data_IF_510818138306
#
_entry.id   IF_510818138306
#
_cell.length_a   1.000
_cell.length_b   1.000
_cell.length_c   1.000
_cell.angle_alpha   90.00
_cell.angle_beta   90.00
_cell.angle_gamma   90.00
#
_symmetry.space_group_name_H-M   'P 1'
#
loop_
_entity.id
_entity.type
_entity.pdbx_description
1 polymer ?
#
# COMPACT_ATOMS: atom_id res chain seq x y z
N UNK A 1 12.16 6.92 -23.87
CA UNK A 1 12.86 8.08 -23.18
C UNK A 1 11.65 8.79 -22.31
N UNK A 2 11.95 8.62 -20.68
CA UNK A 2 10.86 9.39 -20.12
C UNK A 2 11.56 11.04 -20.37
N UNK A 3 10.34 12.11 -20.47
CA UNK A 3 10.81 13.06 -19.80
C UNK A 3 9.63 12.92 -18.39
N UNK A 4 10.68 12.39 -17.45
CA UNK A 4 10.07 12.94 -16.14
C UNK A 4 9.37 14.49 -16.17
N UNK A 5 8.14 14.31 -15.98
CA UNK A 5 6.91 15.51 -15.96
C UNK A 5 7.35 16.34 -14.54
N UNK A 6 7.54 17.51 -14.15
CA UNK A 6 8.03 17.83 -13.47
C UNK A 6 7.49 17.61 -12.44
N UNK A 7 6.09 17.48 -11.99
CA UNK A 7 5.69 16.95 -11.27
C UNK A 7 5.56 15.90 -10.53
N UNK A 8 6.27 14.88 -11.38
CA UNK A 8 6.89 14.01 -10.54
C UNK A 8 8.23 14.07 -9.89
N UNK A 9 8.65 14.67 -10.06
CA UNK A 9 10.60 15.72 -9.39
C UNK A 9 9.76 16.38 -8.60
N UNK A 10 8.59 16.69 -8.05
CA UNK A 10 8.94 17.69 -7.13
C UNK A 10 7.15 16.36 -5.91
N UNK A 11 6.89 16.07 -6.74
CA UNK A 11 5.61 15.64 -5.43
C UNK A 11 6.51 14.15 -4.78
N UNK A 12 7.56 13.31 -5.60
CA UNK A 12 7.77 12.44 -4.90
C UNK A 12 8.65 12.77 -3.70
N UNK A 13 9.52 13.53 -3.61
CA UNK A 13 10.29 14.02 -2.62
C UNK A 13 9.70 14.85 -1.20
N UNK A 14 8.22 15.28 -1.67
CA UNK A 14 7.41 15.91 -0.66
C UNK A 14 6.56 14.60 -0.51
N UNK A 15 5.95 13.71 -1.04
CA UNK A 15 5.03 12.30 -0.67
C UNK A 15 5.99 11.37 0.20
N UNK A 16 7.87 11.81 0.12
CA UNK A 16 8.43 10.60 1.02
C UNK A 16 8.82 11.18 2.38
N UNK A 17 8.52 12.88 2.12
CA UNK A 17 9.02 13.35 3.34
C UNK A 17 7.63 13.48 4.52
N UNK A 18 6.87 13.68 3.53
CA UNK A 18 5.37 13.15 4.17
C UNK A 18 4.90 11.96 5.13
N UNK A 19 5.25 10.75 4.47
CA UNK A 19 5.33 9.52 4.72
C UNK A 19 5.99 9.24 5.86
N UNK A 20 7.46 10.14 5.96
CA UNK A 20 8.31 9.64 6.92
C UNK A 20 8.04 10.31 8.26
N UNK A 21 7.51 11.81 8.21
CA UNK A 21 6.58 12.31 9.26
C UNK A 21 5.53 11.80 9.73
N UNK A 22 4.53 10.88 8.88
CA UNK A 22 3.93 10.01 9.71
C UNK A 22 4.29 8.87 10.03
N UNK A 23 5.28 8.90 9.82
CA UNK A 23 5.85 6.98 9.72
C UNK A 23 6.56 7.34 11.38
N UNK A 24 7.28 8.76 11.51
CA UNK A 24 7.53 8.67 12.68
C UNK A 24 6.26 9.21 14.04
N UNK A 25 5.31 9.78 13.34
CA UNK A 25 4.92 10.52 14.23
C UNK A 25 3.63 8.97 15.30
N UNK A 26 3.36 7.82 14.36
CA UNK A 26 2.66 6.60 14.26
C UNK A 26 3.80 5.62 15.41
N UNK A 27 4.90 5.52 15.12
CA UNK A 27 6.00 5.24 16.63
C UNK A 27 5.87 6.19 17.34
N UNK A 28 5.45 7.44 17.47
CA UNK A 28 5.85 8.43 18.53
C UNK A 28 4.74 7.70 19.44
N UNK A 29 3.68 7.48 18.87
CA UNK A 29 2.46 6.89 19.43
C UNK A 29 2.35 5.85 20.35
N UNK A 30 3.11 4.78 19.72
CA UNK A 30 3.91 3.39 20.40
C UNK A 30 4.95 3.53 21.27
N UNK A 31 5.37 5.07 21.67
CA UNK A 31 6.36 5.03 22.69
C UNK A 31 7.61 4.60 22.01
N UNK A 32 7.72 4.31 20.67
CA UNK A 32 9.32 4.26 20.15
C UNK A 32 10.60 5.37 20.25
N UNK A 33 11.58 5.70 20.37
CA UNK A 33 12.55 6.55 20.58
C UNK A 33 12.96 6.99 18.70
N UNK A 34 12.86 8.43 19.03
CA UNK A 34 12.58 9.14 17.71
C UNK A 34 14.01 8.63 17.11
N UNK A 35 15.26 8.55 17.63
CA UNK A 35 16.48 8.26 17.56
C UNK A 35 16.17 6.55 16.44
N UNK A 36 15.37 5.70 17.05
CA UNK A 36 15.05 4.06 16.70
C UNK A 36 14.49 4.37 15.47
N UNK A 37 13.47 5.32 15.10
CA UNK A 37 12.84 5.23 13.82
C UNK A 37 13.39 6.02 12.86
N UNK A 38 14.42 7.17 12.96
CA UNK A 38 14.78 7.60 11.98
C UNK A 38 16.26 6.85 10.94
N UNK A 39 16.88 6.06 12.15
CA UNK A 39 18.14 5.09 12.20
C UNK A 39 17.38 3.90 10.99
N UNK A 40 16.01 3.44 11.08
CA UNK A 40 15.37 2.54 11.01
C UNK A 40 14.60 3.05 9.59
N UNK A 41 14.36 4.05 9.35
CA UNK A 41 14.14 4.82 8.16
C UNK A 41 15.36 5.02 7.15
N UNK A 42 16.77 5.91 7.46
CA UNK A 42 17.66 5.91 6.94
C UNK A 42 18.64 4.78 6.20
N UNK A 43 18.50 3.31 6.91
CA UNK A 43 18.69 2.30 6.77
C UNK A 43 17.84 1.42 5.91
N UNK A 44 16.70 1.39 5.30
CA UNK A 44 15.52 1.09 5.16
C UNK A 44 15.58 1.86 3.62
N UNK A 45 15.68 3.05 3.65
CA UNK A 45 16.11 3.94 2.73
C UNK A 45 17.11 3.73 1.52
N UNK A 46 18.34 3.50 2.04
CA UNK A 46 19.81 2.83 1.31
C UNK A 46 19.49 1.72 1.15
N UNK A 47 19.07 0.74 1.96
CA UNK A 47 18.46 -0.43 1.12
C UNK A 47 17.78 -1.00 0.24
N UNK A 48 16.65 0.52 0.30
CA UNK A 48 15.54 0.72 -1.21
C UNK A 48 16.18 0.45 -2.08
N UNK A 49 17.59 1.71 -2.43
CA UNK A 49 18.54 2.13 -3.29
C UNK A 49 19.04 1.21 -3.92
N UNK A 50 19.98 0.18 -2.99
CA UNK A 50 20.73 -0.87 -3.50
C UNK A 50 19.89 -2.10 -4.00
N UNK A 51 18.83 -2.26 -3.59
CA UNK A 51 18.04 -3.30 -4.32
C UNK A 51 17.50 -2.95 -5.33
N UNK A 52 17.15 -2.14 -5.32
CA UNK A 52 16.00 -1.46 -6.29
C UNK A 52 17.02 -1.28 -7.78
N UNK A 53 18.36 -0.79 -7.56
CA UNK A 53 19.18 -0.83 -8.81
C UNK A 53 19.88 -2.55 -8.96
N UNK A 54 20.05 -3.42 -8.19
CA UNK A 54 20.35 -4.74 -7.89
C UNK A 54 19.05 -5.50 -8.83
N UNK A 55 18.02 -5.22 -8.60
CA UNK A 55 17.13 -5.95 -9.30
C UNK A 55 16.52 -5.27 -10.52
N UNK A 56 16.93 -4.25 -10.71
CA UNK A 56 16.58 -3.26 -12.09
C UNK A 56 18.36 -4.12 -13.26
N UNK A 57 19.42 -4.16 -12.18
CA UNK A 57 20.11 -5.08 -13.08
C UNK A 57 19.90 -6.44 -13.59
N UNK A 58 19.20 -6.77 -12.77
CA UNK A 58 19.30 -8.39 -12.70
C UNK A 58 17.64 -8.97 -13.95
N UNK A 59 16.83 -7.62 -13.94
CA UNK A 59 15.28 -8.09 -14.98
C UNK A 59 15.78 -7.20 -16.03
N UNK A 60 16.39 -6.54 -16.52
CA UNK A 60 17.15 -6.15 -18.01
C UNK A 60 18.43 -6.23 -18.35
N UNK A 61 18.65 -7.22 -18.20
CA UNK A 61 20.05 -7.79 -19.15
C UNK A 61 20.91 -7.35 -20.23
N UNK A 62 19.68 -7.37 -20.68
CA UNK A 62 19.86 -6.32 -22.24
C UNK A 62 20.30 -5.32 -22.34
N UNK A 63 19.77 -4.46 -21.15
CA UNK A 63 20.71 -2.64 -21.30
C UNK A 63 21.28 -3.17 -21.12
N UNK A 64 22.16 -3.81 -19.21
CA UNK A 64 23.24 -3.64 -19.19
C UNK A 64 24.50 -4.14 -19.50
N UNK A 65 24.33 -5.13 -20.89
CA UNK A 65 24.92 -6.48 -20.81
C UNK A 65 25.79 -7.05 -19.99
N UNK A 66 25.59 -7.62 -18.53
CA UNK A 66 26.08 -7.20 -17.61
C UNK A 66 27.57 -6.78 -17.13
N UNK A 67 27.25 -5.60 -17.00
CA UNK A 67 28.83 -4.66 -16.88
C UNK A 67 28.43 -3.92 -15.27
N UNK A 68 29.16 -4.61 -14.42
CA UNK A 68 29.20 -3.68 -12.68
C UNK A 68 29.53 -2.29 -12.80
N UNK A 69 30.26 -2.12 -13.98
CA UNK A 69 30.34 -0.73 -14.05
C UNK A 69 29.07 0.28 -14.16
N UNK A 70 28.55 -0.43 -15.20
CA UNK A 70 26.75 0.38 -15.73
C UNK A 70 25.44 0.12 -14.11
N UNK A 71 25.59 -1.15 -13.14
CA UNK A 71 25.37 -1.06 -11.75
C UNK A 71 25.55 0.10 -11.21
N UNK A 72 26.26 0.30 -10.94
CA UNK A 72 26.88 1.85 -9.75
C UNK A 72 26.62 2.86 -10.41
N UNK A 73 26.80 3.11 -11.72
CA UNK A 73 26.43 4.55 -12.76
C UNK A 73 25.09 4.68 -12.86
N UNK A 74 24.67 4.94 -11.71
CA UNK A 74 22.71 5.31 -11.62
C UNK A 74 22.75 6.48 -12.74
N UNK A 75 23.62 7.39 -13.19
CA UNK A 75 22.99 8.77 -14.19
C UNK A 75 22.81 8.46 -15.38
N UNK A 76 23.10 7.70 -15.94
CA UNK A 76 23.35 6.78 -17.20
C UNK A 76 21.97 6.30 -17.79
N UNK A 77 21.68 5.32 -16.88
CA UNK A 77 20.71 3.98 -17.18
C UNK A 77 19.34 4.31 -16.43
N UNK A 78 19.28 5.41 -15.42
CA UNK A 78 17.71 5.97 -15.51
C UNK A 78 16.63 5.03 -14.51
N UNK A 79 16.71 4.06 -14.26
CA UNK A 79 15.90 2.81 -14.17
C UNK A 79 16.26 2.28 -12.64
N UNK A 80 14.70 2.29 -11.68
CA UNK A 80 14.83 1.50 -10.44
C UNK A 80 13.47 1.26 -10.59
N UNK A 81 13.96 -0.45 -10.14
CA UNK A 81 12.81 -1.41 -9.95
C UNK A 81 12.23 -1.63 -8.23
N UNK A 82 10.91 -1.53 -8.53
CA UNK A 82 9.83 -0.83 -7.42
C UNK A 82 10.29 -2.34 -6.50
N UNK A 83 9.97 -3.36 -7.11
CA UNK A 83 9.35 -3.94 -5.95
C UNK A 83 11.51 -5.02 -5.24
N UNK A 84 12.48 -4.71 -6.44
CA UNK A 84 13.79 -4.74 -5.50
C UNK A 84 14.05 -3.26 -4.56
N UNK A 85 13.29 -2.26 -4.34
CA UNK A 85 13.41 -1.27 -4.16
C UNK A 85 12.63 -1.71 -2.70
N UNK A 86 11.58 -2.41 -2.45
CA UNK A 86 10.64 -2.79 -1.49
C UNK A 86 10.81 -4.25 -0.71
N UNK A 87 11.92 -4.83 -1.43
CA UNK A 87 12.67 -5.89 -1.05
C UNK A 87 14.26 -5.27 -0.31
N UNK A 88 14.62 -4.66 -0.63
CA UNK A 88 15.69 -3.52 0.08
C UNK A 88 15.41 -3.27 1.16
N UNK A 89 14.62 -2.45 1.21
CA UNK A 89 13.85 -1.83 2.54
C UNK A 89 13.79 -2.64 3.57
N UNK A 90 12.90 -3.77 3.10
CA UNK A 90 12.52 -5.35 3.96
C UNK A 90 13.85 -5.89 4.91
N UNK A 91 14.55 -6.22 4.00
CA UNK A 91 16.02 -7.04 4.10
C UNK A 91 17.02 -6.19 5.18
N UNK A 92 16.89 -4.87 4.86
CA UNK A 92 18.22 -4.15 5.63
C UNK A 92 17.38 -3.23 6.94
N UNK A 93 15.64 -2.73 6.74
CA UNK A 93 15.07 -2.94 7.85
C UNK A 93 14.86 -4.04 8.71
N UNK A 94 14.56 -5.06 8.64
CA UNK A 94 14.88 -6.31 9.61
C UNK A 94 15.94 -6.63 9.80
N UNK A 95 17.12 -6.47 9.18
CA UNK A 95 18.71 -6.98 9.96
C UNK A 95 18.60 -5.44 10.72
N UNK A 96 18.24 -4.11 10.77
CA UNK A 96 18.75 -3.15 11.19
C UNK A 96 17.57 -3.55 12.84
N UNK A 97 16.44 -4.14 13.02
CA UNK A 97 15.61 -3.85 13.79
C UNK A 97 15.74 -5.00 14.89
N UNK A 98 16.54 -6.29 14.38
CA UNK A 98 16.92 -7.36 15.00
C UNK A 98 18.23 -6.89 15.97
N UNK A 99 19.35 -6.19 15.23
CA UNK A 99 20.30 -5.05 15.86
C UNK A 99 20.00 -4.49 16.49
N UNK A 100 18.96 -3.46 17.03
CA UNK A 100 18.51 -2.74 17.85
C UNK A 100 17.40 -3.23 18.40
N UNK A 101 17.24 -5.12 18.54
CA UNK A 101 16.29 -5.51 19.46
C UNK A 101 15.07 -5.07 19.58
N UNK A 102 14.17 -5.29 18.30
CA UNK A 102 12.84 -4.50 18.87
C UNK A 102 12.30 -5.41 17.17
N UNK A 103 10.60 -5.54 17.87
CA UNK A 103 9.83 -6.37 17.05
C UNK A 103 9.85 -5.92 15.49
N UNK A 104 10.80 -6.56 14.88
CA UNK A 104 10.56 -5.92 13.10
C UNK A 104 8.74 -6.14 13.04
N UNK A 105 7.70 -6.42 13.07
CA UNK A 105 6.55 -6.75 12.49
C UNK A 105 5.64 -5.51 12.92
N UNK A 106 6.32 -5.01 14.10
CA UNK A 106 5.65 -4.00 15.12
C UNK A 106 5.71 -2.85 14.20
N UNK A 107 7.25 -2.53 13.80
CA UNK A 107 7.53 -1.29 13.32
C UNK A 107 7.35 -1.48 11.62
N UNK A 108 7.33 -2.81 10.82
CA UNK A 108 6.62 -2.45 9.46
C UNK A 108 5.40 -2.50 9.64
N UNK A 109 4.60 -3.00 10.80
CA UNK A 109 2.69 -2.00 10.40
C UNK A 109 2.84 -0.81 10.89
N UNK A 110 3.58 0.15 11.30
CA UNK A 110 3.63 1.24 11.20
C UNK A 110 3.89 1.86 10.29
N UNK A 111 4.49 1.51 9.60
CA UNK A 111 5.12 1.82 8.10
C UNK A 111 4.52 1.95 6.69
N UNK A 112 3.37 0.57 7.14
CA UNK A 112 1.87 0.61 5.91
C UNK A 112 1.40 1.65 5.81
N UNK A 113 0.81 2.32 6.83
CA UNK A 113 -0.25 3.79 6.38
C UNK A 113 0.49 4.75 5.64
N UNK A 114 1.59 4.80 5.97
CA UNK A 114 2.39 6.21 5.66
C UNK A 114 3.01 5.50 4.30
N UNK A 115 3.39 4.25 3.74
CA UNK A 115 3.76 4.11 2.63
C UNK A 115 2.77 4.04 1.55
N UNK A 116 1.33 3.46 1.62
CA UNK A 116 0.56 3.90 1.09
C UNK A 116 -0.04 5.08 1.10
N UNK A 117 0.26 6.08 1.90
CA UNK A 117 -0.02 7.00 1.68
C UNK A 117 0.83 7.79 0.35
N UNK A 118 2.04 7.68 0.54
CA UNK A 118 3.13 8.28 0.03
C UNK A 118 2.14 7.36 -1.40
N UNK A 119 1.74 6.35 -1.74
CA UNK A 119 1.62 6.00 -3.42
C UNK A 119 0.03 6.73 -3.79
N UNK A 120 -0.66 6.81 -3.00
CA UNK A 120 -1.86 8.19 -3.09
C UNK A 120 -1.09 9.20 -3.99
N UNK A 121 -0.01 10.35 -3.30
CA UNK A 121 0.64 11.15 -4.04
C UNK A 121 1.01 11.13 -5.27
N UNK A 122 1.89 9.76 -5.01
CA UNK A 122 2.38 9.67 -6.51
C UNK A 122 1.46 9.27 -7.96
N UNK A 123 0.53 8.47 -7.51
CA UNK A 123 -0.76 8.10 -8.33
C UNK A 123 -1.74 8.79 -8.89
N UNK A 124 -2.01 9.88 -7.93
CA UNK A 124 -2.61 11.60 -8.10
C UNK A 124 -1.63 12.57 -8.95
N UNK A 125 -0.37 12.50 -8.80
CA UNK A 125 0.70 12.88 -9.89
C UNK A 125 0.45 12.53 -10.99
N UNK A 126 0.40 11.07 -11.00
CA UNK A 126 0.20 10.35 -12.40
C UNK A 126 -1.00 10.83 -13.11
N UNK A 127 -1.97 10.56 -12.40
CA UNK A 127 -3.61 11.42 -13.31
C UNK A 127 -3.10 12.32 -13.35
N UNK A 128 -2.76 13.70 -13.04
CA UNK A 128 -2.61 15.01 -13.00
C UNK A 128 -1.78 15.43 -14.69
N UNK A 129 -0.71 14.36 -14.60
CA UNK A 129 0.59 14.53 -15.71
C UNK A 129 -0.97 13.63 -16.81
N UNK A 130 -1.07 12.46 -16.73
CA UNK A 130 -1.84 12.28 -18.11
C UNK A 130 -2.93 12.57 -18.46
N UNK A 131 -3.73 13.55 -17.51
CA UNK A 131 -4.82 14.42 -18.04
C UNK A 131 -3.87 15.97 -18.49
N UNK A 132 -3.49 16.25 -17.80
CA UNK A 132 -2.47 17.51 -18.61
C UNK A 132 -1.92 17.02 -19.81
N UNK A 133 -1.44 15.93 -20.10
CA UNK A 133 -0.53 15.26 -21.64
C UNK A 133 -1.54 14.59 -21.99
N UNK A 134 -2.94 14.72 -22.03
CA UNK A 134 -4.18 14.22 -22.55
C UNK A 134 -3.96 12.88 -22.90
N UNK A 135 -3.36 11.97 -22.13
CA UNK A 135 -2.92 10.81 -22.23
C UNK A 135 -3.56 9.63 -21.64
N UNK A 136 -3.89 8.15 -21.64
CA UNK A 136 -5.06 7.50 -21.23
C UNK A 136 -5.04 7.65 -19.59
N UNK A 137 -6.16 8.07 -18.84
CA UNK A 137 -5.91 8.36 -17.26
C UNK A 137 -6.46 6.84 -16.51
N UNK A 138 -7.17 6.29 -17.15
CA UNK A 138 -7.88 5.15 -16.75
C UNK A 138 -6.86 4.07 -15.88
N UNK A 139 -5.21 3.83 -15.41
CA UNK A 139 -5.02 3.21 -15.12
C UNK A 139 -4.49 3.87 -13.90
N UNK A 140 -4.04 5.05 -14.03
CA UNK A 140 -3.66 5.92 -13.06
C UNK A 140 -4.84 6.30 -12.14
N UNK A 141 -5.58 6.34 -12.79
CA UNK A 141 -6.98 6.98 -11.63
C UNK A 141 -7.65 5.07 -11.14
N UNK A 142 -7.64 3.98 -11.48
CA UNK A 142 -7.66 2.95 -10.88
C UNK A 142 -6.78 2.82 -9.53
N UNK A 143 -5.63 3.48 -9.60
CA UNK A 143 -4.35 3.01 -8.90
C UNK A 143 -4.58 4.09 -7.58
N UNK A 144 -4.91 5.13 -7.87
CA UNK A 144 -5.25 6.26 -7.07
C UNK A 144 -6.48 5.78 -5.85
N UNK A 145 -7.52 5.51 -6.45
CA UNK A 145 -8.59 5.12 -6.12
C UNK A 145 -7.91 3.75 -4.90
N UNK A 146 -8.02 3.13 -5.68
CA UNK A 146 -7.21 1.93 -5.24
C UNK A 146 -6.57 1.78 -4.04
N UNK A 147 -5.50 2.85 -4.00
CA UNK A 147 -4.11 3.08 -2.85
C UNK A 147 -5.61 3.93 -1.53
N UNK A 148 -6.02 4.91 -1.91
CA UNK A 148 -7.04 5.13 -1.60
C UNK A 148 -8.32 4.37 -0.42
N UNK A 149 -8.72 3.05 -1.09
CA UNK A 149 -8.98 2.68 -0.41
C UNK A 149 -8.48 1.90 0.64
N UNK A 150 -7.58 0.90 0.00
CA UNK A 150 -6.33 0.50 1.27
C UNK A 150 -6.05 1.25 2.69
N UNK A 151 -5.33 2.78 1.93
CA UNK A 151 -5.22 3.59 3.09
C UNK A 151 -6.81 3.53 3.73
N UNK A 152 -7.95 3.78 3.56
CA UNK A 152 -9.08 3.87 4.34
C UNK A 152 -9.18 2.82 5.45
N UNK A 153 -9.29 1.85 4.68
CA UNK A 153 -9.21 0.20 5.51
C UNK A 153 -8.48 -0.31 6.30
N UNK A 154 -7.09 0.09 6.08
CA UNK A 154 -5.68 0.48 6.66
C UNK A 154 -6.33 1.37 8.28
N UNK A 155 -6.71 2.64 8.14
CA UNK A 155 -7.07 3.58 9.36
C UNK A 155 -8.29 2.90 9.91
N UNK A 156 -9.33 2.00 8.85
CA UNK A 156 -10.36 2.31 9.64
C UNK A 156 -9.86 0.53 11.05
N UNK A 157 -9.26 0.14 10.34
CA UNK A 157 -8.75 -0.73 11.06
C UNK A 157 -7.22 -1.11 11.73
N UNK A 158 -7.00 0.25 12.21
CA UNK A 158 -6.02 0.72 13.43
C UNK A 158 -6.78 0.82 14.52
N UNK A 159 -8.27 1.01 14.81
CA UNK A 159 -8.95 0.63 16.31
C UNK A 159 -8.96 -0.78 16.38
N UNK A 160 -9.09 -1.83 16.08
CA UNK A 160 -9.32 -3.25 15.85
C UNK A 160 -7.72 -3.72 15.49
N UNK A 161 -6.76 -3.58 16.05
CA UNK A 161 -5.34 -4.30 16.09
C UNK A 161 -5.50 -5.45 16.43
N UNK A 162 -5.16 -6.58 15.65
CA UNK A 162 -5.35 -8.22 16.07
C UNK A 162 -3.94 -8.66 16.41
N UNK A 163 -2.56 -8.69 15.83
CA UNK A 163 -1.20 -8.96 16.30
C UNK A 163 -0.33 -8.46 15.37
N UNK A 164 0.97 -8.55 16.11
CA UNK A 164 1.82 -7.82 15.40
C UNK A 164 2.49 -8.40 13.73
N UNK A 165 2.65 -7.30 12.63
CA UNK A 165 2.45 -7.90 11.94
C UNK A 165 1.24 -8.07 10.25
N UNK A 166 0.14 -7.76 11.24
CA UNK A 166 -1.28 -8.00 10.59
C UNK A 166 -1.69 -6.47 9.20
N UNK A 167 -0.78 -5.60 9.17
CA UNK A 167 -1.27 -4.34 8.91
C UNK A 167 0.12 -4.43 7.45
N UNK A 168 0.94 -4.89 7.73
CA UNK A 168 2.00 -5.23 6.71
C UNK A 168 1.54 -6.46 5.93
N UNK A 169 1.42 -7.87 6.72
CA UNK A 169 0.86 -8.48 5.64
C UNK A 169 -0.42 -8.11 4.77
N UNK A 170 -1.25 -7.53 5.52
CA UNK A 170 -2.49 -7.47 4.49
C UNK A 170 -2.31 -6.43 3.35
N UNK A 171 -1.27 -5.37 3.78
CA UNK A 171 -0.82 -4.80 2.66
C UNK A 171 0.09 -5.28 2.06
N UNK A 172 0.62 -6.17 1.87
CA UNK A 172 1.29 -6.69 0.71
C UNK A 172 0.66 -7.30 0.21
N UNK A 173 -0.68 -8.28 0.97
CA UNK A 173 -1.56 -8.87 0.01
C UNK A 173 -2.59 -8.17 -1.04
N UNK A 174 -2.88 -7.06 -0.18
CA UNK A 174 -3.88 -6.20 -1.38
C UNK A 174 -2.94 -5.17 -2.54
N UNK A 175 -1.47 -5.01 -2.52
CA UNK A 175 -0.97 -4.63 -3.22
C UNK A 175 -0.85 -5.03 -4.44
N UNK A 176 -0.21 -6.80 -3.79
CA UNK A 176 0.00 -7.63 -4.68
C UNK A 176 -1.10 -7.57 -5.61
N UNK A 177 -2.66 -8.14 -5.17
CA UNK A 177 -3.65 -8.30 -6.06
C UNK A 177 -3.99 -7.18 -6.51
N UNK A 178 -3.55 -6.01 -6.37
CA UNK A 178 -3.43 -4.30 -6.70
C UNK A 178 -3.04 -4.46 -8.22
N UNK A 179 -1.68 -4.93 -8.07
CA UNK A 179 -0.64 -4.72 -9.20
C UNK A 179 -0.78 -6.39 -10.24
N UNK A 180 -1.93 -7.71 -9.88
CA UNK A 180 -1.82 -8.23 -10.36
C UNK A 180 -3.30 -8.04 -11.61
N UNK A 181 -3.78 -7.40 -11.10
CA UNK A 181 -5.05 -7.17 -12.17
C UNK A 181 -5.15 -6.61 -13.04
N UNK A 182 -4.22 -5.09 -13.20
CA UNK A 182 -4.12 -4.43 -14.71
C UNK A 182 -2.66 -5.63 -15.58
N UNK A 183 -2.39 -6.91 -14.67
CA UNK A 183 -1.23 -7.72 -15.56
C UNK A 183 -1.22 -8.54 -16.11
N UNK A 184 -2.63 -8.77 -15.45
CA UNK A 184 -3.11 -10.42 -16.25
C UNK A 184 -3.94 -9.86 -17.88
N UNK A 185 -4.38 -8.34 -17.75
CA UNK A 185 -4.81 -8.07 -18.66
C UNK A 185 -3.67 -7.54 -20.23
N UNK A 186 -2.03 -7.30 -18.93
CA UNK A 186 -1.58 -6.50 -20.38
C UNK A 186 -0.51 -7.52 -20.76
N UNK A 187 0.39 -8.28 -19.74
CA UNK A 187 1.61 -9.19 -20.24
C UNK A 187 1.52 -10.12 -18.60
N UNK A 188 2.04 -11.19 -19.32
CA UNK A 188 1.69 -12.51 -17.92
C UNK A 188 3.51 -12.37 -17.47
N UNK A 189 4.44 -12.02 -18.30
CA UNK A 189 5.97 -11.96 -17.66
C UNK A 189 5.94 -11.10 -16.72
N UNK A 190 5.57 -9.71 -16.44
CA UNK A 190 5.87 -9.30 -15.11
C UNK A 190 4.95 -9.66 -13.95
N UNK A 191 4.23 -10.79 -14.14
CA UNK A 191 3.16 -11.17 -12.95
C UNK A 191 3.71 -12.07 -11.78
N UNK A 192 5.35 -12.65 -12.62
CA UNK A 192 5.93 -13.64 -11.49
C UNK A 192 6.93 -13.28 -10.51
N UNK A 193 6.47 -11.25 -10.51
CA UNK A 193 7.43 -10.55 -9.53
C UNK A 193 6.72 -10.66 -8.14
N UNK A 194 5.24 -10.20 -8.66
CA UNK A 194 4.07 -9.92 -8.32
C UNK A 194 3.84 -11.21 -7.25
N UNK A 195 3.64 -12.22 -8.04
CA UNK A 195 3.21 -13.54 -6.95
C UNK A 195 3.87 -14.15 -6.06
N UNK A 196 5.09 -14.21 -5.81
CA UNK A 196 5.98 -14.08 -3.99
C UNK A 196 5.46 -13.41 -2.90
N UNK A 197 5.16 -12.10 -3.50
CA UNK A 197 4.83 -11.19 -2.20
C UNK A 197 3.79 -11.36 -2.13
N UNK A 198 2.72 -11.45 -2.63
CA UNK A 198 1.78 -12.51 -2.63
C UNK A 198 1.27 -13.96 -1.67
N UNK A 199 2.04 -14.53 -1.95
CA UNK A 199 2.36 -15.87 -1.19
C UNK A 199 2.75 -15.66 -0.12
N UNK A 200 4.32 -14.89 0.07
CA UNK A 200 4.84 -13.87 1.67
C UNK A 200 3.33 -13.68 2.14
N UNK A 201 2.84 -12.70 2.01
CA UNK A 201 1.85 -11.77 2.66
C UNK A 201 0.79 -12.85 3.04
N UNK A 202 0.38 -13.73 2.35
CA UNK A 202 -0.73 -14.80 2.70
C UNK A 202 -0.16 -15.48 3.72
N UNK A 203 1.19 -16.21 3.86
CA UNK A 203 2.09 -17.25 4.49
C UNK A 203 2.28 -16.83 5.84
N UNK A 204 2.85 -15.69 5.65
CA UNK A 204 3.40 -14.56 6.76
C UNK A 204 1.89 -14.65 8.03
N UNK A 205 0.99 -13.81 6.83
CA UNK A 205 -0.51 -13.49 8.23
C UNK A 205 -0.77 -15.06 8.68
N UNK A 206 -1.08 -16.37 8.18
CA UNK A 206 -1.84 -17.30 8.65
C UNK A 206 -0.86 -18.09 9.90
N UNK A 207 0.42 -17.64 9.43
CA UNK A 207 1.83 -18.25 10.21
C UNK A 207 1.44 -17.15 11.83
N UNK A 208 1.70 -15.78 11.35
CA UNK A 208 1.57 -15.06 12.59
C UNK A 208 0.31 -14.48 13.30
N UNK A 209 -1.01 -15.14 13.15
CA UNK A 209 -1.91 -15.32 13.20
C UNK A 209 -2.29 -16.63 13.87
N UNK A 210 -1.63 -17.65 13.77
CA UNK A 210 -1.72 -18.86 14.61
C UNK A 210 -3.11 -19.24 14.01
N UNK A 211 -3.59 -19.19 12.51
CA UNK A 211 -4.88 -19.48 11.94
C UNK A 211 -5.02 -20.98 11.30
N UNK A 212 -5.45 -21.72 11.40
CA UNK A 212 -5.88 -22.72 11.13
C UNK A 212 -6.78 -22.82 9.54
N UNK A 213 -6.16 -23.08 8.63
CA UNK A 213 -6.36 -23.13 7.22
C UNK A 213 -7.88 -23.64 7.19
N UNK A 214 -7.79 -25.06 7.53
CA UNK A 214 -9.04 -25.64 7.62
C UNK A 214 -10.51 -25.11 8.30
N UNK A 215 -9.84 -24.03 9.08
CA UNK A 215 -10.82 -23.53 9.90
C UNK A 215 -11.60 -22.08 9.07
N UNK A 216 -10.61 -21.43 8.40
CA UNK A 216 -11.09 -20.68 7.45
C UNK A 216 -11.46 -21.18 6.30
N UNK A 217 -11.45 -22.04 5.60
CA UNK A 217 -12.21 -22.70 4.57
C UNK A 217 -13.46 -23.32 4.68
N UNK A 218 -13.49 -24.02 5.90
CA UNK A 218 -14.91 -23.88 6.51
C UNK A 218 -15.92 -23.11 6.58
N UNK A 219 -15.36 -22.10 7.11
CA UNK A 219 -15.82 -20.56 7.16
C UNK A 219 -16.19 -19.59 6.33
N UNK A 220 -15.41 -19.69 5.14
CA UNK A 220 -15.41 -19.44 3.97
C UNK A 220 -16.98 -20.44 2.97
N UNK A 221 -16.63 -21.32 3.28
CA UNK A 221 -17.95 -22.64 2.55
C UNK A 221 -19.02 -21.96 3.23
N UNK A 222 -19.19 -21.92 4.11
CA UNK A 222 -20.45 -21.64 5.37
C UNK A 222 -21.01 -20.42 4.45
N UNK A 223 -19.95 -19.20 4.71
CA UNK A 223 -20.39 -18.02 4.18
C UNK A 223 -20.86 -18.16 2.13
N UNK A 224 -20.32 -19.09 1.82
CA UNK A 224 -20.96 -19.06 0.47
C UNK A 224 -21.97 -19.70 0.13
N UNK A 225 -22.04 -21.02 1.27
CA UNK A 225 -23.57 -21.48 1.27
C UNK A 225 -24.68 -20.29 2.04
N UNK A 226 -24.42 -19.69 2.75
CA UNK A 226 -25.36 -18.97 3.54
C UNK A 226 -25.73 -17.59 2.01
N UNK A 227 -24.58 -16.88 1.57
CA UNK A 227 -25.02 -16.38 0.16
C UNK A 227 -25.90 -17.31 -0.21
N UNK A 228 -25.61 -18.08 -1.04
CA UNK A 228 -26.23 -18.54 -1.97
C UNK A 228 -27.87 -19.42 -1.64
N UNK A 229 -27.99 -19.65 -0.05
CA UNK A 229 -29.50 -20.04 0.20
C UNK A 229 -30.32 -18.45 0.38
N UNK A 230 -29.34 -17.66 0.79
CA UNK A 230 -30.25 -16.14 1.16
C UNK A 230 -31.03 -15.36 -0.24
N UNK A 231 -29.66 -15.88 -1.54
CA UNK A 231 -29.91 -15.35 -3.04
C UNK A 231 -31.10 -16.33 -3.61
N UNK A 232 -31.08 -17.41 -3.33
CA UNK A 232 -32.30 -18.56 -3.32
C UNK A 232 -33.75 -18.03 -3.16
N UNK A 233 -33.64 -17.16 -1.13
CA UNK A 233 -34.48 -17.07 -0.65
C UNK A 233 -35.03 -15.73 -0.99
N UNK A 234 -34.48 -15.10 -1.60
CA UNK A 234 -34.82 -13.43 -1.92
C UNK A 234 -35.85 -13.62 -3.79
N UNK A 235 -35.18 -14.61 -4.13
CA UNK A 235 -35.65 -15.21 -5.88
C UNK A 235 -36.83 -15.91 -5.45
N UNK A 236 -36.73 -16.25 -4.46
CA UNK A 236 -38.59 -17.12 -4.18
C UNK A 236 -39.68 -16.71 -3.17
N UNK A 237 -39.25 -15.13 -2.99
CA UNK A 237 -40.03 -14.64 -1.75
C UNK A 237 -40.13 -13.13 -2.87
N UNK A 238 -41.70 -13.02 -2.68
CA UNK A 238 -41.88 -11.80 -3.01
C UNK A 238 -41.31 -10.37 -2.24
N UNK A 239 -41.75 -10.68 -1.32
CA UNK A 239 -41.99 -9.52 -0.08
C UNK A 239 -40.25 -9.24 0.03
N UNK A 240 -39.56 -10.41 -0.07
CA UNK A 240 -37.80 -10.17 -0.06
C UNK A 240 -37.46 -9.56 -1.59
N UNK A 241 -37.92 -10.11 -2.40
CA UNK A 241 -37.42 -9.19 -4.00
C UNK A 241 -38.08 -7.99 -3.60
N UNK A 242 -38.78 -7.73 -3.20
CA UNK A 242 -39.18 -5.97 -3.31
C UNK A 242 -38.71 -5.28 -2.57
N UNK A 243 -37.64 -5.47 -1.04
CA UNK A 243 -37.17 -5.11 -0.04
C UNK A 243 -35.67 -4.96 -0.89
N UNK A 244 -35.15 -5.90 -1.33
CA UNK A 244 -33.82 -6.35 -2.09
C UNK A 244 -34.14 -4.91 -3.50
N UNK A 245 -34.89 -4.90 -4.34
CA UNK A 245 -35.10 -3.88 -5.27
C UNK A 245 -34.95 -2.48 -4.76
N UNK A 246 -35.69 -2.27 -3.62
CA UNK A 246 -35.39 -0.69 -3.16
C UNK A 246 -34.12 -0.76 -2.05
N UNK A 247 -33.59 -1.85 -2.23
CA UNK A 247 -31.85 -1.23 -2.05
C UNK A 247 -31.25 -1.26 -2.41
N UNK A 248 -31.62 -2.13 -3.91
CA UNK A 248 -30.77 -1.34 -5.31
C UNK A 248 -30.91 -0.01 -5.66
N UNK A 249 -32.41 -0.30 -5.97
CA UNK A 249 -32.52 1.46 -6.24
C UNK A 249 -32.37 2.63 -6.06
N UNK A 250 -32.22 2.15 -4.15
CA UNK A 250 -30.98 3.41 -3.16
C UNK A 250 -30.13 3.31 -3.29
N UNK A 251 -29.38 2.58 -3.58
CA UNK A 251 -27.65 1.92 -3.92
C UNK A 251 -26.84 3.30 -4.07
N UNK A 252 -27.29 3.68 -5.01
CA UNK A 252 -26.58 5.10 -5.87
C UNK A 252 -26.63 6.28 -4.54
N UNK A 253 -27.49 6.59 -3.87
CA UNK A 253 -27.56 7.54 -3.00
C UNK A 253 -26.96 6.76 -1.50
N UNK A 254 -26.99 6.11 -1.00
CA UNK A 254 -26.43 5.37 0.20
C UNK A 254 -24.74 5.07 -0.55
N UNK A 255 -24.34 4.43 -1.95
CA UNK A 255 -22.88 4.61 -2.05
C UNK A 255 -22.59 6.61 -2.27
N UNK A 256 -23.40 7.52 -2.30
CA UNK A 256 -22.77 9.18 -2.24
C UNK A 256 -22.86 9.42 -1.12
N UNK A 257 -23.91 9.09 0.00
CA UNK A 257 -23.43 9.48 1.40
C UNK A 257 -22.67 8.76 2.21
N UNK A 258 -22.06 7.52 1.68
CA UNK A 258 -20.40 6.89 2.01
C UNK A 258 -19.91 7.69 2.00
N UNK A 259 -19.24 7.73 0.75
CA UNK A 259 -18.20 8.36 0.02
C UNK A 259 -18.22 10.27 0.31
N UNK A 260 -19.12 10.66 0.30
CA UNK A 260 -19.21 11.99 1.36
C UNK A 260 -19.03 12.08 2.78
N UNK A 261 -19.72 10.88 3.65
CA UNK A 261 -18.69 10.55 4.90
C UNK A 261 -17.41 10.14 4.89
N UNK A 262 -16.96 9.45 4.18
CA UNK A 262 -15.33 9.54 3.47
C UNK A 262 -14.46 10.37 3.46
N UNK A 263 -15.13 11.25 2.54
CA UNK A 263 -14.22 12.99 2.25
C UNK A 263 -14.21 13.45 3.51
N UNK A 264 -15.33 13.97 4.27
CA UNK A 264 -15.22 14.79 5.34
C UNK A 264 -14.53 13.96 6.31
N UNK A 265 -14.38 12.68 6.61
CA UNK A 265 -13.37 11.86 7.36
C UNK A 265 -11.99 12.14 7.47
N UNK A 266 -11.34 12.33 5.59
CA UNK A 266 -10.34 12.25 5.52
C UNK A 266 -9.63 13.85 5.39
N UNK A 267 -10.65 14.80 5.26
CA UNK A 267 -10.00 15.60 5.03
C UNK A 267 -10.18 16.20 6.63
N UNK A 268 -11.03 15.87 7.68
CA UNK A 268 -10.65 15.87 9.01
C UNK A 268 -9.12 15.29 9.49
N UNK A 269 -9.14 14.18 8.80
CA UNK A 269 -7.94 13.66 9.22
C UNK A 269 -6.21 14.39 8.84
N UNK A 270 -6.66 14.76 7.26
CA UNK A 270 -5.56 15.56 6.96
C UNK A 270 -5.16 17.02 7.38
N UNK A 271 -5.92 17.62 8.10
CA UNK A 271 -5.90 19.03 8.87
C UNK A 271 -5.38 18.41 10.16
N UNK A 272 -5.66 17.74 10.72
CA UNK A 272 -5.41 17.67 12.16
C UNK A 272 -3.67 16.80 11.74
N UNK A 273 -3.47 15.86 10.92
CA UNK A 273 -2.32 15.62 10.63
C UNK A 273 -1.19 16.94 10.11
N UNK A 274 -1.77 17.88 9.06
CA UNK A 274 -0.89 18.94 9.12
C UNK A 274 -0.76 20.24 10.57
N UNK A 275 -2.39 19.96 11.29
CA UNK A 275 -2.01 20.58 12.32
C UNK A 275 -0.77 20.29 13.23
N UNK A 276 -1.04 19.19 13.26
CA UNK A 276 -0.15 18.39 13.93
C UNK A 276 1.70 18.89 13.68
N UNK A 277 1.51 19.03 12.23
CA UNK A 277 2.81 19.48 11.85
C UNK A 277 2.83 20.51 12.08
N UNK A 278 2.26 21.42 11.83
CA UNK A 278 2.69 22.77 12.44
C UNK A 278 2.75 23.56 14.11
N UNK A 279 2.32 22.25 14.77
CA UNK A 279 2.69 22.31 16.38
C UNK A 279 3.85 21.95 16.59
N UNK A 280 4.08 20.51 15.82
CA UNK A 280 5.69 20.48 16.06
C UNK A 280 6.64 21.42 15.85
N UNK A 281 6.44 22.23 14.59
CA UNK A 281 7.51 23.32 14.03
C UNK A 281 7.28 24.40 15.08
N UNK A 282 5.93 24.79 15.42
CA UNK A 282 6.08 26.05 16.31
C UNK A 282 6.76 25.75 17.68
N UNK A 283 7.35 24.70 18.35
CA UNK A 283 8.02 24.43 19.23
C UNK A 283 7.43 24.76 20.47
N UNK A 284 6.63 23.86 21.02
CA UNK A 284 5.94 23.65 22.30
C UNK A 284 7.24 22.86 22.86
N UNK A 285 8.56 23.66 23.74
CA UNK A 285 9.07 23.63 24.86
C UNK A 285 8.36 22.85 25.99
#
# INVERSE_FOLDING_TARGET
>A
MIDPSVAKLIVVPIAILLASFLFWRAGRRELFESSLLFDFLIVSFIGSLIFARVFDFLLFPDIYHWSLKRLIFVNLYGSFNLWGALLGAIILGQIYAKLAKVNFWQIFDLGVAPIVFAAIFISASQVIDNFLLKREIGFSLYYFICYFLIFWFLKRLESKKRHHGFFFCFFLTLVSILNFLPLVLKDLGQSFIVAPFFIFGVVAWYRLAKRKVRADLKMIVAVCLLILLKTQRILTSVREADSFSRSIVLSPLVLAKSLAVGVKLLGREIIFSLWGLVEVFRGRK
#
